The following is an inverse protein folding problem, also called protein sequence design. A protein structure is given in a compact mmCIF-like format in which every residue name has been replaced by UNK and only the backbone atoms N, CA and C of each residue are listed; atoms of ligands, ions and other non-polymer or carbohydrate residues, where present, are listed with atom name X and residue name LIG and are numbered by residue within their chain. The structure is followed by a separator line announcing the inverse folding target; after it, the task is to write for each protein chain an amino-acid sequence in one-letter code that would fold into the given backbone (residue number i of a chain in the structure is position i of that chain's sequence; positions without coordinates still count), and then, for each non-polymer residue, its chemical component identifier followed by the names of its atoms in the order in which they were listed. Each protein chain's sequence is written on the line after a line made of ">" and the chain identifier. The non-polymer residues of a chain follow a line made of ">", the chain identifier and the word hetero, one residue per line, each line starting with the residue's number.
data_IF_687384980385
#
_entry.id   IF_687384980385
#
_cell.length_a   1.000
_cell.length_b   1.000
_cell.length_c   1.000
_cell.angle_alpha   90.00
_cell.angle_beta   90.00
_cell.angle_gamma   90.00
#
_symmetry.space_group_name_H-M   'P 1'
#
loop_
_entity.id
_entity.type
_entity.pdbx_description
1 polymer ?
#
# COMPACT_ATOMS: atom_id res chain seq x y z
N UNK A 1 0.02 -38.81 70.79
CA UNK A 1 0.24 -40.09 70.06
C UNK A 1 -0.18 -40.46 68.55
N UNK A 2 0.43 -40.51 67.90
CA UNK A 2 1.59 -40.72 66.95
C UNK A 2 1.33 -40.44 65.94
N UNK A 3 2.64 -40.72 64.61
CA UNK A 3 2.95 -41.40 63.42
C UNK A 3 2.91 -40.28 62.27
N UNK A 4 3.92 -39.39 62.01
CA UNK A 4 4.47 -39.17 60.80
C UNK A 4 4.45 -40.30 60.05
N UNK A 5 4.47 -39.97 58.30
CA UNK A 5 4.76 -41.21 57.46
C UNK A 5 4.86 -39.80 56.31
N UNK A 6 6.39 -39.92 56.18
CA UNK A 6 7.03 -39.50 54.79
C UNK A 6 6.55 -40.22 53.84
N UNK A 7 6.28 -39.41 52.73
CA UNK A 7 5.94 -39.93 51.29
C UNK A 7 6.94 -39.42 50.48
N UNK A 8 7.99 -39.87 49.98
CA UNK A 8 9.02 -39.09 49.31
C UNK A 8 8.52 -39.42 48.03
N UNK A 9 7.86 -38.52 47.15
CA UNK A 9 7.88 -38.80 45.46
C UNK A 9 8.88 -37.88 44.67
N UNK A 10 9.65 -38.80 44.37
CA UNK A 10 10.77 -38.56 43.34
C UNK A 10 10.23 -37.98 42.26
N UNK A 11 9.70 -37.06 41.47
CA UNK A 11 9.24 -36.35 40.49
C UNK A 11 10.53 -36.51 39.32
N UNK A 12 10.66 -37.33 38.63
CA UNK A 12 11.16 -37.15 37.56
C UNK A 12 11.11 -36.07 36.49
N UNK A 13 11.79 -34.72 36.24
CA UNK A 13 11.35 -33.74 35.25
C UNK A 13 12.13 -33.90 34.02
N UNK A 14 11.82 -34.60 33.41
CA UNK A 14 12.20 -34.91 31.80
C UNK A 14 11.21 -33.92 30.83
N UNK A 15 12.41 -32.48 30.99
CA UNK A 15 12.42 -31.24 29.80
C UNK A 15 12.00 -31.84 28.45
N UNK A 16 10.99 -31.99 28.28
CA UNK A 16 10.48 -31.72 26.57
C UNK A 16 10.63 -30.50 26.27
N UNK A 17 11.99 -29.95 25.94
CA UNK A 17 11.95 -28.26 25.28
C UNK A 17 11.60 -28.59 24.11
N UNK A 18 10.50 -27.98 23.37
CA UNK A 18 9.51 -28.40 21.85
C UNK A 18 10.61 -27.48 20.97
N UNK A 19 10.90 -28.30 19.72
CA UNK A 19 11.70 -28.30 18.68
C UNK A 19 10.69 -27.70 17.67
N UNK A 20 9.60 -26.74 17.86
CA UNK A 20 8.70 -26.17 17.29
C UNK A 20 8.92 -25.03 16.63
N UNK A 21 9.39 -24.25 17.99
CA UNK A 21 10.10 -22.73 17.75
C UNK A 21 11.36 -22.42 16.43
N UNK A 22 12.27 -23.62 16.52
CA UNK A 22 13.19 -23.70 15.54
C UNK A 22 12.67 -23.70 13.70
N UNK A 23 11.46 -24.76 13.83
CA UNK A 23 11.18 -24.78 12.49
C UNK A 23 10.61 -23.47 11.99
N UNK A 24 9.79 -23.13 12.47
CA UNK A 24 8.80 -21.90 12.17
C UNK A 24 9.94 -20.86 11.90
N UNK A 25 10.81 -20.07 12.62
CA UNK A 25 12.19 -19.42 12.61
C UNK A 25 12.85 -19.93 11.17
N UNK A 26 12.51 -21.13 10.70
CA UNK A 26 13.51 -21.43 9.85
C UNK A 26 12.39 -20.80 8.37
N UNK A 27 11.46 -21.56 8.57
CA UNK A 27 10.47 -21.38 7.12
C UNK A 27 10.37 -19.75 6.84
N UNK A 28 10.18 -18.42 7.98
CA UNK A 28 10.27 -17.20 7.81
C UNK A 28 11.52 -16.71 7.34
N UNK A 29 12.60 -17.49 7.45
CA UNK A 29 13.86 -16.98 7.34
C UNK A 29 14.07 -17.21 5.46
N UNK A 30 13.36 -18.68 5.05
CA UNK A 30 13.36 -18.59 3.68
C UNK A 30 12.48 -18.25 2.70
N UNK A 31 11.41 -17.75 3.47
CA UNK A 31 10.35 -16.87 2.98
C UNK A 31 11.08 -15.33 2.24
N UNK A 32 12.00 -15.41 3.51
CA UNK A 32 12.42 -14.02 3.28
C UNK A 32 13.55 -13.60 2.34
N UNK A 33 14.14 -14.61 2.61
CA UNK A 33 15.38 -15.17 1.17
C UNK A 33 15.07 -15.12 -0.11
N UNK A 34 13.80 -15.73 0.07
CA UNK A 34 13.41 -16.27 -1.50
C UNK A 34 12.43 -14.79 -1.83
N UNK A 35 12.20 -13.82 -1.52
CA UNK A 35 11.82 -12.29 -1.90
C UNK A 35 12.95 -11.52 -1.92
N UNK A 36 14.08 -11.85 -2.03
CA UNK A 36 15.30 -10.67 -2.02
C UNK A 36 15.70 -11.44 -3.24
N UNK A 37 15.51 -10.77 -4.64
CA UNK A 37 16.10 -10.59 -5.61
C UNK A 37 17.66 -10.34 -6.16
N UNK A 38 18.59 -11.65 -5.64
CA UNK A 38 19.49 -11.39 -5.87
C UNK A 38 20.34 -10.96 -7.71
N UNK A 39 20.05 -9.82 -7.58
CA UNK A 39 21.05 -9.65 -9.36
C UNK A 39 20.38 -8.00 -10.21
N UNK A 40 21.32 -7.34 -10.03
CA UNK A 40 21.26 -5.92 -10.95
C UNK A 40 20.04 -5.08 -10.32
N UNK A 41 21.12 -4.19 -10.07
CA UNK A 41 21.00 -2.62 -10.07
C UNK A 41 21.22 -2.10 -11.69
N UNK A 42 19.86 -3.01 -11.91
CA UNK A 42 19.57 -2.69 -13.47
C UNK A 42 18.28 -1.33 -13.08
N UNK A 43 18.56 0.03 -14.36
CA UNK A 43 17.58 0.75 -13.80
C UNK A 43 16.49 0.75 -13.74
N UNK A 44 15.80 0.71 -12.61
CA UNK A 44 14.56 0.43 -12.37
C UNK A 44 13.69 1.28 -12.90
N UNK A 45 13.12 1.49 -13.74
CA UNK A 45 12.26 2.78 -14.37
C UNK A 45 11.27 3.60 -12.80
N UNK A 46 11.17 4.56 -12.49
CA UNK A 46 10.74 5.16 -11.77
C UNK A 46 9.12 4.68 -11.28
N UNK A 47 8.78 3.75 -9.88
CA UNK A 47 7.54 3.25 -9.88
C UNK A 47 6.52 4.55 -9.49
N UNK A 48 7.18 5.87 -9.02
CA UNK A 48 6.19 6.80 -8.19
C UNK A 48 6.35 7.87 -9.71
N UNK A 49 5.26 9.00 -9.66
CA UNK A 49 4.96 9.47 -10.03
C UNK A 49 4.88 10.98 -9.09
N UNK A 50 5.00 11.86 -8.80
CA UNK A 50 5.40 12.68 -7.65
C UNK A 50 5.15 14.24 -8.83
N UNK A 51 4.52 15.14 -7.91
CA UNK A 51 4.44 16.34 -8.49
C UNK A 51 4.54 17.02 -7.36
N UNK A 52 4.80 18.34 -7.24
CA UNK A 52 4.73 19.70 -6.09
C UNK A 52 3.68 20.76 -6.68
N UNK A 53 3.79 21.14 -5.90
CA UNK A 53 2.30 22.40 -5.53
C UNK A 53 2.42 23.29 -4.19
N UNK A 54 2.67 24.63 -4.83
CA UNK A 54 2.45 25.70 -3.75
C UNK A 54 1.26 25.77 -2.81
N UNK A 55 0.41 25.30 -3.54
CA UNK A 55 -0.94 25.07 -2.52
C UNK A 55 -0.63 24.32 -1.31
N UNK A 56 -1.69 24.71 -0.72
CA UNK A 56 -2.06 23.78 0.90
C UNK A 56 -2.68 22.47 0.70
N UNK A 57 -2.06 21.58 1.35
CA UNK A 57 -3.13 20.28 1.40
C UNK A 57 -4.41 20.25 0.86
N UNK A 58 -5.43 21.01 1.20
CA UNK A 58 -6.31 21.40 1.43
C UNK A 58 -6.72 22.16 0.06
N UNK A 59 -6.70 22.81 -0.11
CA UNK A 59 -6.33 23.28 -1.67
C UNK A 59 -6.52 22.46 -3.00
N UNK A 60 -5.25 21.59 -2.55
CA UNK A 60 -4.92 20.59 -3.63
C UNK A 60 -5.56 19.48 -3.48
N UNK A 61 -6.02 18.89 -2.94
CA UNK A 61 -7.26 18.34 -2.06
C UNK A 61 -8.73 18.67 -3.31
N UNK A 62 -8.92 19.87 -3.16
CA UNK A 62 -10.07 20.36 -3.84
C UNK A 62 -10.00 20.06 -5.25
N UNK A 63 -8.78 20.89 -5.51
CA UNK A 63 -8.41 20.63 -6.87
C UNK A 63 -8.57 18.93 -7.56
N UNK A 64 -8.16 18.83 -6.85
CA UNK A 64 -7.83 16.90 -7.35
C UNK A 64 -9.33 16.34 -7.30
N UNK A 65 -10.33 16.51 -6.16
CA UNK A 65 -11.33 16.24 -6.48
C UNK A 65 -12.02 16.63 -7.92
N UNK A 66 -11.90 18.15 -8.26
CA UNK A 66 -12.73 18.55 -9.23
C UNK A 66 -12.17 17.69 -10.36
N UNK A 67 -10.83 17.94 -10.44
CA UNK A 67 -10.23 17.61 -11.95
C UNK A 67 -10.53 15.66 -11.76
N UNK A 68 -10.42 15.23 -11.13
CA UNK A 68 -11.20 13.40 -10.92
C UNK A 68 -12.53 13.48 -11.87
N UNK A 69 -13.29 14.36 -11.04
CA UNK A 69 -14.56 14.19 -12.10
C UNK A 69 -14.91 14.73 -13.37
N UNK A 70 -13.97 15.93 -13.42
CA UNK A 70 -13.71 16.19 -14.96
C UNK A 70 -13.14 14.94 -16.13
N UNK A 71 -12.32 14.02 -15.75
CA UNK A 71 -11.94 13.38 -16.26
C UNK A 71 -12.50 12.14 -16.00
N UNK A 72 -14.12 12.13 -15.74
CA UNK A 72 -14.85 10.86 -15.74
C UNK A 72 -13.93 9.75 -14.61
N UNK A 73 -13.27 10.04 -13.88
CA UNK A 73 -12.81 9.27 -12.48
C UNK A 73 -13.91 9.60 -11.30
N UNK A 74 -14.03 8.51 -10.70
CA UNK A 74 -14.64 8.79 -9.51
C UNK A 74 -13.86 8.51 -8.25
N UNK A 75 -13.87 9.57 -6.98
CA UNK A 75 -14.05 9.59 -5.84
C UNK A 75 -14.45 8.55 -4.91
N UNK A 76 -13.76 6.78 -5.06
CA UNK A 76 -14.28 6.31 -3.93
C UNK A 76 -14.38 6.02 -2.45
N UNK A 77 -12.98 7.10 -2.26
CA UNK A 77 -12.55 6.71 -0.05
C UNK A 77 -11.62 8.19 -0.49
N UNK A 78 -12.10 8.79 0.53
CA UNK A 78 -10.36 9.58 1.01
C UNK A 78 -9.93 9.21 2.77
N UNK A 79 -8.87 9.16 2.74
CA UNK A 79 -8.36 9.14 3.91
C UNK A 79 -7.41 9.91 4.55
N UNK A 80 -8.27 10.66 5.78
CA UNK A 80 -6.98 11.39 6.49
C UNK A 80 -6.16 10.55 7.45
N UNK A 81 -4.96 10.60 6.98
CA UNK A 81 -3.99 9.48 7.79
C UNK A 81 -4.05 10.40 9.14
N UNK A 82 -4.02 11.50 9.41
CA UNK A 82 -3.76 12.05 10.47
C UNK A 82 -5.03 12.23 11.74
N UNK A 83 -6.07 12.47 11.43
CA UNK A 83 -7.10 12.37 11.76
C UNK A 83 -7.36 10.85 12.40
N UNK A 84 -7.13 9.70 11.29
CA UNK A 84 -7.21 8.12 11.51
C UNK A 84 -6.61 7.74 12.64
N UNK A 85 -4.69 8.30 12.71
CA UNK A 85 -3.78 8.00 13.75
C UNK A 85 -4.26 9.01 14.61
N UNK A 86 -4.53 10.18 14.68
CA UNK A 86 -4.91 10.69 16.18
C UNK A 86 -6.39 10.21 16.99
N UNK A 87 -7.43 9.80 15.96
CA UNK A 87 -8.49 8.88 16.67
C UNK A 87 -8.20 7.49 17.55
N UNK A 88 -6.83 7.32 17.08
CA UNK A 88 -6.35 5.56 17.89
C UNK A 88 -5.18 6.39 18.76
N UNK A 89 -5.04 7.70 19.16
CA UNK A 89 -4.07 7.65 19.86
C UNK A 89 -2.72 7.59 20.12
N UNK A 90 -2.80 7.62 18.21
CA UNK A 90 -1.33 7.98 17.77
C UNK A 90 -0.74 9.47 17.46
N UNK A 91 0.12 10.08 17.74
CA UNK A 91 0.33 11.57 17.18
C UNK A 91 1.50 11.05 16.09
N UNK A 92 0.83 12.16 15.03
CA UNK A 92 1.05 12.29 13.66
C UNK A 92 0.98 13.18 13.43
N UNK A 93 1.92 14.24 12.80
CA UNK A 93 1.98 15.89 13.06
C UNK A 93 1.62 16.05 11.40
N UNK A 94 2.01 15.16 10.04
CA UNK A 94 2.20 15.68 9.12
C UNK A 94 0.71 15.26 8.43
N UNK A 95 0.28 16.30 7.68
CA UNK A 95 -0.90 16.72 6.83
C UNK A 95 -0.54 14.97 5.60
N UNK A 96 -1.63 14.21 5.53
CA UNK A 96 -1.59 12.86 4.71
C UNK A 96 -3.15 12.62 4.47
N UNK A 97 -3.26 12.92 3.50
CA UNK A 97 -4.65 12.50 2.45
C UNK A 97 -4.20 11.35 1.67
N UNK A 98 -5.06 10.19 1.31
CA UNK A 98 -4.87 9.28 0.34
C UNK A 98 -6.38 9.67 -0.48
N UNK A 99 -6.41 9.94 -1.48
CA UNK A 99 -7.52 9.73 -2.76
C UNK A 99 -7.70 7.73 -3.20
N UNK A 100 -8.64 7.39 -2.49
CA UNK A 100 -8.74 5.79 -3.77
C UNK A 100 -9.92 6.86 -4.86
N UNK A 101 -9.34 6.03 -6.55
CA UNK A 101 -10.02 7.07 -7.51
C UNK A 101 -9.96 5.23 -8.31
N UNK A 102 -11.44 5.62 -8.95
CA UNK A 102 -11.63 4.10 -9.76
C UNK A 102 -12.61 5.13 -11.23
N UNK A 103 -12.14 4.27 -12.23
CA UNK A 103 -13.10 4.56 -13.33
C UNK A 103 -13.91 3.16 -13.89
N UNK A 104 -14.61 2.99 -13.46
CA UNK A 104 -15.61 1.81 -13.58
C UNK A 104 -15.14 0.85 -14.63
N UNK A 105 -15.74 1.23 -16.25
CA UNK A 105 -15.15 0.38 -17.03
C UNK A 105 -13.84 -0.06 -17.33
N UNK A 106 -13.13 1.10 -16.97
CA UNK A 106 -11.40 0.43 -17.20
C UNK A 106 -11.00 -0.68 -15.64
N UNK A 107 -11.50 -0.28 -14.59
CA UNK A 107 -11.61 -1.72 -13.73
C UNK A 107 -11.84 -2.88 -13.89
N UNK A 108 -13.36 -2.77 -14.90
CA UNK A 108 -14.10 -4.09 -15.09
C UNK A 108 -13.25 -5.01 -16.38
N UNK A 109 -12.86 -4.62 -17.31
CA UNK A 109 -12.06 -4.28 -18.15
C UNK A 109 -10.64 -5.56 -17.26
N UNK A 110 -10.12 -4.61 -16.39
CA UNK A 110 -8.99 -5.59 -16.10
C UNK A 110 -9.34 -7.01 -15.24
N UNK A 111 -10.50 -7.02 -14.62
CA UNK A 111 -10.80 -7.57 -13.75
C UNK A 111 -11.68 -8.87 -14.58
N UNK A 112 -12.12 -8.61 -15.26
CA UNK A 112 -12.23 -9.42 -16.53
C UNK A 112 -11.05 -10.47 -17.20
N UNK A 113 -10.21 -10.24 -16.79
CA UNK A 113 -8.95 -10.31 -17.42
C UNK A 113 -8.51 -11.14 -16.79
N UNK A 114 -8.19 -10.76 -15.32
CA UNK A 114 -7.71 -11.49 -14.06
C UNK A 114 -8.24 -11.02 -12.77
N UNK A 115 -9.12 -11.45 -11.81
CA UNK A 115 -9.59 -10.80 -10.73
C UNK A 115 -8.22 -10.88 -10.00
N UNK A 116 -7.14 -11.47 -9.50
CA UNK A 116 -6.37 -11.48 -8.60
C UNK A 116 -6.04 -9.40 -8.66
N UNK A 117 -5.80 -9.08 -9.71
CA UNK A 117 -5.92 -7.55 -9.99
C UNK A 117 -6.34 -6.60 -9.10
N UNK A 118 -7.61 -7.04 -8.71
CA UNK A 118 -8.46 -6.32 -7.15
C UNK A 118 -7.64 -6.40 -6.12
N UNK A 119 -6.59 -7.14 -6.09
CA UNK A 119 -5.25 -6.28 -4.64
C UNK A 119 -4.76 -5.36 -5.21
N UNK A 120 -4.53 -4.46 -6.75
CA UNK A 120 -3.36 -3.37 -7.16
C UNK A 120 -4.78 -2.44 -6.91
N UNK A 121 -6.38 -2.45 -6.73
CA UNK A 121 -7.51 -1.53 -7.22
C UNK A 121 -7.86 -1.35 -5.62
N UNK A 122 -8.45 -0.19 -5.72
CA UNK A 122 -8.51 1.02 -6.74
C UNK A 122 -6.87 2.19 -6.97
N UNK A 123 -7.23 2.40 -8.01
CA UNK A 123 -5.48 3.66 -7.70
C UNK A 123 -5.48 4.64 -6.62
N UNK A 124 -4.60 4.41 -5.67
CA UNK A 124 -4.44 5.78 -4.97
C UNK A 124 -3.39 6.76 -5.52
N UNK A 125 -3.64 8.02 -4.82
CA UNK A 125 -3.08 9.25 -5.41
C UNK A 125 -3.37 10.00 -3.66
N UNK A 126 -1.87 9.72 -2.81
CA UNK A 126 -1.52 10.45 -2.00
C UNK A 126 -1.37 11.66 -1.97
N UNK A 127 -2.05 12.96 -1.19
CA UNK A 127 -1.48 14.44 -0.74
C UNK A 127 -0.38 14.46 0.26
N UNK A 128 0.31 15.12 0.21
CA UNK A 128 1.05 15.23 1.35
C UNK A 128 1.92 16.48 1.48
N UNK A 129 2.52 16.99 2.81
CA UNK A 129 3.72 17.76 3.13
C UNK A 129 5.20 17.04 2.87
N UNK A 130 5.96 17.83 2.04
CA UNK A 130 7.71 17.59 2.05
C UNK A 130 8.32 18.44 1.71
N UNK A 131 9.34 19.11 2.92
CA UNK A 131 10.29 20.14 2.17
C UNK A 131 9.70 20.94 1.79
N UNK A 132 8.50 21.69 2.48
CA UNK A 132 7.63 23.08 2.70
C UNK A 132 6.79 23.10 1.12
N UNK A 133 6.29 22.32 0.85
CA UNK A 133 5.90 21.39 -0.90
C UNK A 133 4.72 20.95 -0.27
N UNK A 134 3.71 20.98 -0.83
CA UNK A 134 2.21 19.79 -1.56
C UNK A 134 2.87 19.04 -2.44
N UNK A 135 2.77 17.78 -2.20
CA UNK A 135 3.45 16.68 -2.82
C UNK A 135 2.19 15.81 -3.43
N UNK A 136 1.74 15.81 -5.02
CA UNK A 136 0.76 14.58 -5.28
C UNK A 136 1.36 13.59 -5.77
N UNK A 137 1.43 12.47 -4.97
CA UNK A 137 2.06 11.22 -5.20
C UNK A 137 0.87 10.26 -5.86
N UNK A 138 1.60 9.07 -6.69
CA UNK A 138 0.81 7.73 -7.11
C UNK A 138 2.00 6.69 -7.42
N UNK A 139 0.93 5.48 -7.63
CA UNK A 139 2.28 4.37 -8.33
C UNK A 139 1.60 3.88 -9.53
N UNK A 140 2.76 4.22 -10.45
CA UNK A 140 2.51 3.91 -12.09
C UNK A 140 1.73 2.65 -11.72
N UNK A 141 0.59 2.73 -12.39
CA UNK A 141 -0.49 1.52 -12.74
C UNK A 141 0.47 0.69 -14.18
N UNK A 142 0.75 1.28 -14.86
CA UNK A 142 1.52 0.10 -15.84
C UNK A 142 2.47 -0.54 -15.50
N UNK A 143 3.55 -0.44 -14.03
CA UNK A 143 4.31 -0.62 -12.91
C UNK A 143 3.56 -2.06 -12.50
N UNK A 144 2.70 -1.21 -12.04
CA UNK A 144 1.61 -2.31 -10.64
C UNK A 144 1.08 -3.47 -11.57
N UNK A 145 0.64 -3.03 -12.45
CA UNK A 145 -0.32 -4.08 -12.98
C UNK A 145 0.61 -5.33 -13.99
N UNK A 146 2.21 -4.12 -14.41
CA UNK A 146 3.10 -5.76 -14.94
C UNK A 146 3.06 -6.73 -14.04
N UNK A 147 3.36 -6.89 -12.58
CA UNK A 147 3.78 -7.19 -11.57
C UNK A 147 2.32 -8.90 -11.80
N UNK A 148 1.38 -8.91 -12.31
CA UNK A 148 0.19 -9.40 -12.60
C UNK A 148 0.62 -10.69 -13.84
N UNK A 149 1.50 -10.49 -14.68
CA UNK A 149 2.07 -11.05 -15.80
C UNK A 149 0.88 -11.39 -16.89
N UNK A 150 0.20 -10.11 -17.21
CA UNK A 150 -0.83 -10.05 -18.15
C UNK A 150 -0.56 -9.37 -19.18
N UNK A 151 0.14 -9.50 -19.89
CA UNK A 151 0.64 -8.28 -21.08
C UNK A 151 -0.84 -7.92 -21.74
N UNK A 152 -1.93 -8.13 -22.26
CA UNK A 152 -2.97 -8.05 -22.88
C UNK A 152 -3.88 -6.59 -21.90
N UNK A 153 -3.20 -6.60 -20.59
CA UNK A 153 -3.74 -4.98 -19.38
C UNK A 153 -2.41 -4.12 -19.89
N UNK A 154 -1.64 -3.98 -20.89
CA UNK A 154 -0.44 -3.33 -20.71
C UNK A 154 -1.15 -1.68 -21.72
N UNK A 155 -2.24 -1.68 -22.60
CA UNK A 155 -3.05 -0.66 -23.43
C UNK A 155 -3.42 -0.17 -22.17
N UNK A 156 -4.44 -0.84 -21.26
CA UNK A 156 -5.67 -0.16 -20.21
C UNK A 156 -4.99 0.38 -19.04
N UNK A 157 -3.26 -0.16 -19.13
CA UNK A 157 -2.85 0.37 -18.04
C UNK A 157 -2.27 1.69 -18.41
N UNK A 158 -1.74 1.91 -19.45
CA UNK A 158 -1.13 3.31 -20.11
C UNK A 158 -2.27 3.82 -20.07
N UNK A 159 -3.39 3.87 -20.73
CA UNK A 159 -4.84 5.26 -20.62
C UNK A 159 -4.69 5.47 -19.17
N UNK A 160 -5.51 3.93 -18.20
CA UNK A 160 -5.60 4.84 -16.79
C UNK A 160 -4.11 5.41 -16.20
N UNK A 161 -2.83 5.45 -16.56
CA UNK A 161 -1.73 6.01 -16.46
C UNK A 161 -1.84 7.48 -16.58
N UNK A 162 -2.00 7.75 -17.90
CA UNK A 162 -2.12 9.13 -18.78
C UNK A 162 -2.90 9.88 -17.99
N UNK A 163 -4.26 8.96 -17.72
CA UNK A 163 -5.36 9.89 -17.24
C UNK A 163 -4.91 10.29 -15.74
N UNK A 164 -4.37 9.42 -15.26
CA UNK A 164 -4.41 9.83 -13.58
C UNK A 164 -3.18 10.84 -13.38
N UNK A 165 -2.15 10.69 -14.11
CA UNK A 165 -1.27 11.98 -14.58
C UNK A 165 -1.65 13.06 -14.90
N UNK A 166 -2.69 13.00 -15.95
CA UNK A 166 -3.27 14.48 -16.10
C UNK A 166 -4.34 15.47 -14.95
N UNK A 167 -4.89 14.20 -14.10
CA UNK A 167 -5.84 15.04 -13.14
C UNK A 167 -4.74 15.38 -12.35
N UNK A 168 -3.45 14.46 -11.49
CA UNK A 168 -2.51 15.23 -10.81
C UNK A 168 -1.76 16.41 -11.51
N UNK A 169 -1.78 16.57 -12.76
CA UNK A 169 -1.22 17.67 -13.31
C UNK A 169 -2.22 18.76 -13.69
N UNK A 170 -3.25 18.56 -13.51
CA UNK A 170 -4.62 19.79 -13.31
C UNK A 170 -4.84 20.08 -11.86
N UNK A 171 -4.35 19.56 -11.12
CA UNK A 171 -4.89 19.52 -9.49
C UNK A 171 -3.43 20.57 -9.36
N UNK A 172 -2.46 20.77 -9.26
CA UNK A 172 -0.85 20.53 -9.19
C UNK A 172 -1.38 22.50 -9.69
N UNK A 173 -1.65 22.46 -10.85
CA UNK A 173 -1.63 23.47 -11.78
C UNK A 173 -2.92 24.87 -11.50
N UNK A 174 -3.51 24.42 -10.87
CA UNK A 174 -5.21 25.20 -11.20
C UNK A 174 -5.26 26.05 -9.93
#
# INVERSE_FOLDING_TARGET
>A
MGGRRDVDLGGDRRGGGGSAGRRDRQVVQEIIVRLEPAGELNERKPMLVKLSTDKTVSEAAAALQAAVQANHFGVMQVHNLKDIMTKKGVKFAHECLIFEVCQPQQAKKVLDENMSVSTALPCRISIYEEGGKTILATLKPTTVLAMFNAPQLKSVAQEVEDTIVKIMTQAASA
#
